data_IF_456816182699
#
_entry.id   IF_456816182699
#
_cell.length_a   1.000
_cell.length_b   1.000
_cell.length_c   1.000
_cell.angle_alpha   90.00
_cell.angle_beta   90.00
_cell.angle_gamma   90.00
#
_symmetry.space_group_name_H-M   'P 1'
#
loop_
_entity.id
_entity.type
_entity.pdbx_description
1 polymer ?
#
# COMPACT_ATOMS: atom_id res chain seq x y z
N UNK A 1 -16.08 14.21 3.65
CA UNK A 1 -14.60 14.24 4.53
C UNK A 1 -13.76 13.29 3.52
N UNK A 2 -12.46 13.36 3.45
CA UNK A 2 -11.77 12.81 2.57
C UNK A 2 -11.32 11.41 2.79
N UNK A 3 -11.00 10.41 1.80
CA UNK A 3 -11.10 8.88 2.44
C UNK A 3 -10.46 8.55 1.14
N UNK A 4 -8.92 8.68 1.15
CA UNK A 4 -7.77 7.89 0.14
C UNK A 4 -8.18 6.87 0.50
N UNK A 5 -7.76 6.18 -1.21
CA UNK A 5 -8.17 5.32 -2.15
C UNK A 5 -6.90 4.71 -2.65
N UNK A 6 -6.88 3.66 -2.94
CA UNK A 6 -5.92 2.99 -4.05
C UNK A 6 -6.47 2.56 -4.90
N UNK A 7 -6.36 2.32 -6.01
CA UNK A 7 -6.45 1.60 -7.78
C UNK A 7 -5.44 0.41 -8.13
N UNK A 8 -5.31 -0.84 -8.07
CA UNK A 8 -5.05 -1.01 -9.75
C UNK A 8 -5.28 -1.81 -10.51
N UNK A 9 -5.31 -1.40 -11.79
CA UNK A 9 -5.66 -2.07 -13.03
C UNK A 9 -4.70 -3.40 -13.14
N UNK A 10 -5.27 -4.17 -13.11
CA UNK A 10 -4.64 -5.40 -13.30
C UNK A 10 -4.64 -6.14 -14.78
N UNK A 11 -5.34 -5.36 -15.71
CA UNK A 11 -5.18 -5.33 -17.24
C UNK A 11 -3.90 -4.90 -17.64
N UNK A 12 -3.36 -3.63 -16.96
CA UNK A 12 -2.29 -2.86 -17.04
C UNK A 12 -0.95 -3.15 -16.26
N UNK A 13 -0.97 -3.99 -15.40
CA UNK A 13 -0.27 -4.02 -14.80
C UNK A 13 0.84 -5.38 -15.22
N UNK A 14 1.85 -4.86 -15.11
CA UNK A 14 3.21 -5.89 -16.12
C UNK A 14 4.35 -6.34 -14.91
N UNK A 15 3.91 -6.73 -14.00
CA UNK A 15 4.70 -6.86 -12.76
C UNK A 15 6.40 -6.72 -13.04
N UNK A 16 6.54 -5.09 -13.14
CA UNK A 16 7.90 -4.95 -13.41
C UNK A 16 8.82 -4.32 -12.25
N UNK A 17 7.92 -4.57 -10.76
CA UNK A 17 8.25 -4.39 -9.16
C UNK A 17 9.06 -3.19 -9.20
N UNK A 18 8.47 -1.99 -10.23
CA UNK A 18 9.21 -0.75 -9.82
C UNK A 18 8.63 -0.12 -8.83
N UNK A 19 6.96 -0.38 -8.40
CA UNK A 19 6.60 0.49 -7.47
C UNK A 19 6.83 -0.52 -5.95
N UNK A 20 7.67 -1.57 -6.48
CA UNK A 20 7.83 -2.24 -4.82
C UNK A 20 9.58 -1.44 -4.75
N UNK A 21 10.37 -1.33 -5.07
CA UNK A 21 11.50 -0.61 -5.78
C UNK A 21 11.17 0.98 -5.24
N UNK A 22 10.73 1.39 -5.66
CA UNK A 22 10.22 2.94 -5.33
C UNK A 22 9.75 2.92 -3.83
N UNK A 23 8.82 2.23 -3.69
CA UNK A 23 8.18 2.35 -2.15
C UNK A 23 9.33 2.07 -0.76
N UNK A 24 10.41 0.77 -1.84
CA UNK A 24 11.73 0.55 -0.33
C UNK A 24 12.20 1.97 -0.15
N UNK A 25 12.81 2.57 -1.95
CA UNK A 25 13.97 3.62 -1.54
C UNK A 25 12.82 4.96 -0.99
N UNK A 26 11.63 4.94 -1.01
CA UNK A 26 10.95 6.16 -0.37
C UNK A 26 11.15 5.89 1.45
N UNK A 27 10.27 4.51 1.78
CA UNK A 27 10.90 4.67 2.80
C UNK A 27 11.42 3.61 3.55
N UNK A 28 12.82 3.55 2.90
CA UNK A 28 14.32 3.27 3.55
C UNK A 28 13.80 1.05 4.15
N UNK A 29 12.60 0.78 3.84
CA UNK A 29 12.51 -0.58 4.28
C UNK A 29 14.02 -1.78 3.84
N UNK A 30 14.29 -1.96 5.19
CA UNK A 30 15.18 -3.30 5.74
C UNK A 30 15.41 -4.08 4.37
N UNK A 31 16.30 -5.40 3.74
CA UNK A 31 15.89 -6.18 2.94
C UNK A 31 15.45 -7.17 3.71
N UNK A 32 14.09 -7.61 2.44
CA UNK A 32 13.04 -8.55 2.60
C UNK A 32 12.02 -7.92 3.41
N UNK A 33 11.49 -7.03 3.82
CA UNK A 33 10.64 -5.85 4.34
C UNK A 33 9.92 -5.43 2.68
N UNK A 34 8.82 -5.64 2.15
CA UNK A 34 8.08 -5.18 1.09
C UNK A 34 6.60 -4.75 1.46
N UNK A 35 6.86 -3.57 2.25
CA UNK A 35 4.83 -2.31 2.26
C UNK A 35 4.26 -3.15 0.68
N UNK A 36 5.38 -3.09 -0.19
CA UNK A 36 4.35 -3.31 -1.55
C UNK A 36 5.35 -4.08 -2.36
N UNK A 37 4.32 -5.08 -2.67
CA UNK A 37 4.87 -6.21 -3.42
C UNK A 37 4.22 -6.45 -4.39
N UNK A 38 4.28 -7.26 -5.71
CA UNK A 38 3.54 -7.65 -6.83
C UNK A 38 3.34 -9.00 -6.77
N UNK A 39 2.32 -9.82 -6.53
CA UNK A 39 2.50 -11.25 -6.86
C UNK A 39 2.51 -11.77 -8.42
N UNK A 40 2.48 -12.46 -9.14
CA UNK A 40 2.66 -13.23 -10.01
C UNK A 40 1.72 -14.15 -10.12
N UNK A 41 0.84 -14.35 -10.30
CA UNK A 41 -0.17 -15.49 -10.73
C UNK A 41 -0.44 -16.27 -11.87
N UNK A 42 0.02 -17.50 -11.88
CA UNK A 42 -0.23 -18.05 -13.50
C UNK A 42 -1.82 -19.09 -12.99
N UNK A 43 -3.08 -19.07 -14.25
CA UNK A 43 -4.50 -19.56 -13.91
C UNK A 43 -4.55 -20.19 -15.28
N UNK A 44 -5.47 -20.98 -15.08
CA UNK A 44 -5.83 -22.11 -16.31
C UNK A 44 -4.81 -23.16 -16.07
N UNK A 45 -5.22 -23.95 -17.37
CA UNK A 45 -4.61 -25.38 -17.79
C UNK A 45 -3.89 -25.07 -19.18
N UNK A 46 -2.99 -26.01 -19.48
CA UNK A 46 -2.03 -25.90 -20.93
C UNK A 46 -3.05 -26.43 -21.93
N UNK A 47 -2.99 -25.68 -22.93
CA UNK A 47 -2.38 -24.53 -23.44
C UNK A 47 -2.82 -23.05 -23.31
N UNK A 48 -4.13 -23.22 -22.19
CA UNK A 48 -4.58 -22.28 -21.87
C UNK A 48 -4.28 -21.30 -20.74
N UNK A 49 -3.42 -21.23 -20.52
CA UNK A 49 -2.66 -20.68 -19.44
C UNK A 49 -2.53 -18.79 -19.43
N UNK A 50 -3.57 -18.34 -18.59
CA UNK A 50 -2.99 -16.53 -18.28
C UNK A 50 -1.85 -16.26 -17.10
N UNK A 51 -1.75 -15.38 -17.36
CA UNK A 51 -0.77 -14.83 -16.27
C UNK A 51 -1.55 -13.13 -15.74
N UNK A 52 -1.51 -13.01 -14.36
CA UNK A 52 -1.98 -11.78 -13.74
C UNK A 52 -1.43 -10.63 -13.12
N UNK A 53 -1.08 -9.97 -12.78
CA UNK A 53 0.40 -9.46 -12.01
C UNK A 53 -0.55 -8.62 -11.00
N UNK A 54 -0.63 -8.91 -9.64
CA UNK A 54 -1.54 -8.20 -8.54
C UNK A 54 -0.30 -7.71 -7.58
N UNK A 55 -0.76 -5.67 -7.79
CA UNK A 55 0.02 -5.44 -6.33
C UNK A 55 -0.64 -5.59 -5.33
N UNK A 56 -0.11 -5.72 -4.17
CA UNK A 56 -0.17 -6.01 -2.58
C UNK A 56 0.11 -5.50 -1.76
N UNK A 57 -0.66 -4.69 -0.46
CA UNK A 57 0.13 -4.36 0.37
C UNK A 57 -0.72 -3.99 1.67
N UNK A 58 -0.61 -3.20 2.69
CA UNK A 58 -1.64 -2.56 3.00
C UNK A 58 -2.42 -2.03 2.77
N UNK A 59 -4.09 -2.80 3.15
CA UNK A 59 -5.59 -2.20 2.60
C UNK A 59 -5.59 -0.79 2.85
N UNK A 60 -5.50 -0.34 4.22
CA UNK A 60 -5.90 0.74 4.62
C UNK A 60 -7.69 0.43 4.71
N UNK A 61 -8.12 -0.15 5.66
CA UNK A 61 -9.37 -1.25 5.92
C UNK A 61 -10.09 -0.30 7.16
N UNK A 62 -11.26 0.02 6.52
CA UNK A 62 -12.24 0.87 6.80
C UNK A 62 -12.65 0.28 8.49
N UNK A 63 -12.77 -0.80 8.73
CA UNK A 63 -12.41 -1.78 9.67
C UNK A 63 -11.49 -2.33 10.14
N UNK A 64 -10.08 -1.50 10.41
CA UNK A 64 -9.16 -2.52 10.79
C UNK A 64 -8.78 -3.76 11.64
N UNK A 65 -8.65 -5.10 11.59
CA UNK A 65 -8.25 -5.57 12.95
C UNK A 65 -6.82 -5.80 13.11
N UNK A 66 -6.05 -4.93 12.67
CA UNK A 66 -4.64 -4.62 13.54
C UNK A 66 -4.93 -3.79 14.44
N UNK A 67 -6.09 -2.93 14.64
CA UNK A 67 -6.31 -1.82 15.25
C UNK A 67 -6.97 -2.69 16.51
N UNK A 68 -8.16 -3.04 16.19
CA UNK A 68 -8.35 -3.81 17.48
C UNK A 68 -7.77 -5.03 18.61
N UNK A 69 -6.80 -5.46 18.02
CA UNK A 69 -5.71 -6.67 18.74
C UNK A 69 -4.17 -5.45 19.28
N UNK A 70 -4.31 -4.57 18.51
CA UNK A 70 -3.55 -3.25 19.17
C UNK A 70 -3.47 -2.94 20.99
N UNK A 71 -2.70 -3.87 21.78
CA UNK A 71 -2.82 -3.58 23.38
C UNK A 71 -2.41 -2.23 23.60
N UNK A 72 -1.43 -1.70 22.95
CA UNK A 72 -1.50 0.05 23.53
C UNK A 72 -2.17 1.25 22.54
N UNK A 73 -3.01 0.43 21.36
CA UNK A 73 -3.55 1.17 20.50
C UNK A 73 -2.38 2.20 20.11
N UNK A 74 -1.37 1.79 19.86
CA UNK A 74 -0.39 2.32 18.70
C UNK A 74 -0.49 2.07 17.22
N UNK A 75 -1.73 1.68 16.79
CA UNK A 75 -2.12 1.54 15.23
C UNK A 75 -3.61 2.44 15.48
N UNK A 76 -3.18 3.16 14.83
CA UNK A 76 -4.86 4.21 14.53
C UNK A 76 -5.29 4.33 13.22
N UNK A 77 -6.55 4.98 13.12
CA UNK A 77 -7.06 5.15 12.16
C UNK A 77 -7.25 6.79 11.78
N UNK A 78 -7.02 7.40 10.72
CA UNK A 78 -7.26 8.49 10.79
C UNK A 78 -8.42 9.13 10.03
N UNK A 79 -8.92 10.15 10.40
CA UNK A 79 -10.22 10.73 9.70
C UNK A 79 -10.09 10.77 8.24
N UNK A 80 -9.22 10.73 7.43
CA UNK A 80 -9.37 10.48 6.23
C UNK A 80 -9.20 8.96 5.76
N UNK A 81 -9.54 7.84 6.55
CA UNK A 81 -8.98 6.50 6.31
C UNK A 81 -7.77 6.08 6.71
N UNK A 82 -6.65 7.08 6.45
CA UNK A 82 -5.45 5.92 6.68
C UNK A 82 -4.86 5.52 7.75
N UNK A 83 -4.76 4.22 7.68
CA UNK A 83 -4.36 3.63 8.79
C UNK A 83 -2.97 3.94 8.73
N UNK A 84 -2.44 4.30 10.50
CA UNK A 84 -1.05 4.79 10.93
C UNK A 84 -0.85 3.79 12.08
N UNK A 85 0.61 4.05 12.71
CA UNK A 85 1.14 3.37 13.47
C UNK A 85 1.93 4.46 14.52
N UNK A 86 1.95 4.85 15.49
CA UNK A 86 2.77 5.55 16.27
C UNK A 86 3.79 4.57 17.10
N UNK A 87 4.87 5.00 16.51
CA UNK A 87 5.90 4.26 16.83
C UNK A 87 6.40 3.95 18.53
N UNK A 88 6.22 5.26 18.71
CA UNK A 88 6.85 5.83 20.21
C UNK A 88 5.90 4.62 21.29
N UNK A 89 4.54 4.70 20.62
CA UNK A 89 3.59 4.01 21.62
C UNK A 89 3.64 2.42 21.65
N UNK A 90 4.17 1.89 19.90
CA UNK A 90 4.65 0.34 19.66
C UNK A 90 5.45 -0.56 20.47
N UNK A 91 4.82 -1.27 21.47
CA UNK A 91 5.76 -2.21 22.16
C UNK A 91 6.76 -3.44 20.95
N UNK A 92 6.13 -3.58 20.09
CA UNK A 92 6.72 -4.78 18.73
C UNK A 92 5.80 -5.89 19.19
N UNK A 93 4.84 -6.08 19.74
CA UNK A 93 4.21 -7.50 20.10
C UNK A 93 3.66 -8.52 18.86
N UNK A 94 3.47 -7.97 17.51
CA UNK A 94 3.35 -8.49 16.59
C UNK A 94 1.77 -8.95 16.29
N UNK A 95 0.74 -8.63 17.30
CA UNK A 95 -0.42 -9.33 17.18
C UNK A 95 -1.26 -8.40 15.74
N UNK A 96 -0.84 -7.47 15.43
CA UNK A 96 -1.46 -6.70 14.27
C UNK A 96 -0.80 -7.11 13.23
N UNK A 97 0.33 -8.14 13.09
CA UNK A 97 0.64 -9.06 11.95
C UNK A 97 0.06 -10.21 11.81
N UNK A 98 -0.50 -10.84 13.02
CA UNK A 98 -1.15 -12.25 12.63
C UNK A 98 -2.63 -11.68 12.50
N UNK A 99 -3.19 -10.73 12.98
CA UNK A 99 -4.46 -10.22 13.10
C UNK A 99 -5.00 -9.90 11.48
N UNK A 100 -3.62 -9.46 10.57
CA UNK A 100 -3.74 -9.03 9.09
C UNK A 100 -4.71 -9.88 8.37
N UNK A 101 -5.10 -10.41 7.18
CA UNK A 101 -5.76 -10.93 6.56
C UNK A 101 -4.64 -11.10 5.11
N UNK A 102 -4.56 -9.71 4.88
CA UNK A 102 -3.35 -9.27 4.26
C UNK A 102 -1.84 -9.42 4.16
N UNK A 103 -0.96 -9.92 5.09
CA UNK A 103 -0.28 -9.98 5.30
C UNK A 103 0.58 -8.95 5.28
N UNK A 104 0.22 -7.65 5.62
CA UNK A 104 0.86 -6.17 4.87
C UNK A 104 1.47 -5.52 6.90
N UNK A 105 2.16 -6.58 7.31
CA UNK A 105 2.65 -6.09 8.54
C UNK A 105 3.97 -7.01 9.08
N UNK A 106 4.78 -5.87 9.32
CA UNK A 106 6.27 -6.48 9.23
C UNK A 106 6.89 -5.92 10.50
N UNK A 107 7.72 -6.51 11.23
CA UNK A 107 8.58 -5.91 12.24
C UNK A 107 10.43 -6.55 12.02
N UNK A 108 11.35 -5.82 12.12
CA UNK A 108 12.85 -5.66 12.31
C UNK A 108 13.45 -4.94 13.12
N UNK A 109 14.11 -5.95 13.91
CA UNK A 109 14.25 -6.07 15.40
C UNK A 109 15.96 -4.87 15.32
N UNK A 110 16.48 -4.73 14.20
CA UNK A 110 17.90 -4.21 13.61
C UNK A 110 18.33 -4.02 12.40
N UNK A 111 18.48 -3.01 12.48
CA UNK A 111 18.64 -2.34 10.41
C UNK A 111 19.39 -3.32 10.03
N UNK A 112 19.07 -3.42 8.58
CA UNK A 112 19.60 -4.58 7.74
C UNK A 112 19.80 -3.77 6.60
N UNK A 113 21.14 -3.79 6.42
CA UNK A 113 21.09 -3.60 4.66
C UNK A 113 21.62 -4.58 3.87
N UNK A 114 21.35 -4.07 2.45
CA UNK A 114 21.69 -5.46 1.06
C UNK A 114 23.47 -5.60 1.37
N UNK A 115 24.35 -4.35 1.10
CA UNK A 115 25.50 -4.90 1.27
C UNK A 115 26.38 -4.89 2.59
N UNK A 116 25.87 -5.34 3.85
CA UNK A 116 26.10 -5.02 5.29
C UNK A 116 26.34 -3.53 5.45
N UNK A 117 26.29 -2.64 5.31
CA UNK A 117 26.62 -1.04 5.48
C UNK A 117 25.76 -0.43 4.60
N UNK A 118 24.95 0.72 5.41
CA UNK A 118 24.25 1.13 4.48
C UNK A 118 25.14 2.11 3.09
N UNK A 119 24.04 2.19 2.15
CA UNK A 119 24.05 3.09 1.04
C UNK A 119 24.01 4.60 1.83
N UNK A 120 24.66 5.56 0.75
CA UNK A 120 24.64 7.15 1.38
C UNK A 120 22.99 7.41 1.30
N UNK A 121 22.29 6.80 0.62
CA UNK A 121 20.83 6.83 0.15
C UNK A 121 19.82 6.38 1.76
N UNK A 122 20.16 4.87 1.54
CA UNK A 122 19.65 4.31 3.33
C UNK A 122 20.36 5.18 4.56
N UNK A 123 21.53 5.81 4.60
CA UNK A 123 21.81 6.26 5.63
C UNK A 123 21.18 7.55 6.13
N UNK A 124 20.70 8.63 4.99
CA UNK A 124 19.78 9.66 5.17
C UNK A 124 18.39 9.32 5.52
N UNK A 125 17.92 8.21 5.25
CA UNK A 125 16.56 7.38 5.07
C UNK A 125 16.09 6.76 6.31
N UNK A 126 16.95 5.82 7.12
CA UNK A 126 17.36 5.40 8.23
C UNK A 126 16.52 5.87 9.37
N UNK A 127 15.17 5.06 9.69
CA UNK A 127 14.91 5.38 10.99
C UNK A 127 14.54 4.93 12.19
N UNK A 128 15.12 5.05 13.11
CA UNK A 128 15.48 4.16 14.12
C UNK A 128 14.29 3.77 15.01
N UNK A 129 13.38 5.06 14.83
CA UNK A 129 12.02 4.40 15.32
C UNK A 129 11.07 3.21 14.90
N UNK A 130 11.60 3.04 13.37
CA UNK A 130 10.97 1.79 12.91
C UNK A 130 11.81 0.34 13.19
N UNK A 131 12.97 0.21 13.95
CA UNK A 131 13.07 -0.90 14.86
C UNK A 131 12.33 -1.49 15.91
N UNK A 132 12.51 -3.10 16.08
CA UNK A 132 11.88 -3.43 16.77
C UNK A 132 10.47 -3.13 17.00
N UNK A 133 9.14 -2.46 16.53
CA UNK A 133 8.16 -2.05 16.19
C UNK A 133 7.26 -2.64 15.01
N UNK A 134 5.96 -2.24 14.80
CA UNK A 134 5.34 -3.07 13.73
C UNK A 134 5.66 -1.90 12.56
N UNK A 135 6.07 -2.11 11.70
CA UNK A 135 5.84 -1.34 9.91
C UNK A 135 4.94 -1.43 8.82
N UNK A 136 4.57 -0.87 8.21
CA UNK A 136 3.54 -1.00 7.10
C UNK A 136 3.33 0.38 5.88
N UNK A 137 3.01 -0.39 4.92
CA UNK A 137 2.68 0.80 4.25
C UNK A 137 1.52 1.90 4.64
N UNK A 138 2.20 3.36 4.67
CA UNK A 138 0.99 4.58 5.28
C UNK A 138 0.58 5.24 4.13
N UNK A 139 0.64 4.60 3.08
CA UNK A 139 0.47 5.00 1.76
C UNK A 139 0.77 6.78 1.02
N UNK A 140 2.58 6.71 2.07
CA UNK A 140 3.40 7.95 1.88
C UNK A 140 2.94 9.19 2.55
N UNK A 141 1.88 8.96 4.10
CA UNK A 141 1.61 9.80 4.26
C UNK A 141 2.32 11.09 4.48
N UNK A 142 3.50 11.28 4.85
CA UNK A 142 4.39 12.38 5.00
C UNK A 142 4.57 13.16 3.61
N UNK A 143 3.83 12.26 2.10
CA UNK A 143 4.24 13.36 0.81
C UNK A 143 2.47 13.58 0.80
N UNK A 144 1.37 13.14 1.28
CA UNK A 144 0.09 14.08 1.32
C UNK A 144 0.01 14.70 1.99
N UNK A 145 0.53 14.69 3.33
CA UNK A 145 0.68 16.13 4.18
C UNK A 145 1.29 17.38 4.05
N UNK A 146 2.20 17.11 3.84
CA UNK A 146 3.30 17.98 2.92
C UNK A 146 2.78 18.52 1.84
N UNK A 147 2.34 17.66 0.73
CA UNK A 147 1.86 18.25 -0.58
C UNK A 147 0.41 19.14 -0.44
N UNK A 148 -0.02 18.24 0.93
CA UNK A 148 -1.44 19.06 0.94
C UNK A 148 -1.32 20.35 1.61
N UNK A 149 -0.28 20.79 2.20
CA UNK A 149 0.00 22.28 3.12
C UNK A 149 0.51 22.92 2.09
N UNK A 150 1.31 22.32 1.07
CA UNK A 150 1.67 23.57 -0.35
C UNK A 150 0.54 23.68 -1.41
N UNK A 151 -0.86 23.00 -0.93
CA UNK A 151 -1.85 23.28 -2.06
C UNK A 151 -1.59 22.60 -3.13
N UNK A 152 -1.27 21.27 -2.91
CA UNK A 152 -1.00 19.72 -3.92
C UNK A 152 -1.92 19.17 -3.52
N UNK A 153 -2.58 18.43 -4.91
CA UNK A 153 -3.64 17.59 -5.06
C UNK A 153 -3.28 16.14 -4.90
N UNK A 154 -3.26 15.44 -3.65
CA UNK A 154 -2.89 13.79 -3.95
C UNK A 154 -3.20 13.07 -4.73
N UNK A 155 -2.55 12.56 -5.50
CA UNK A 155 -2.90 11.68 -6.50
C UNK A 155 -3.17 12.09 -8.20
N UNK A 156 -2.25 13.37 -8.14
CA UNK A 156 -2.84 14.41 -9.53
C UNK A 156 -1.16 15.03 -9.21
N UNK A 157 -0.34 15.85 -8.19
CA UNK A 157 0.46 16.01 -8.51
C UNK A 157 1.80 15.31 -7.33
N UNK A 158 2.96 15.00 -8.07
CA UNK A 158 3.58 13.93 -8.21
C UNK A 158 4.54 13.96 -6.50
N UNK A 159 4.55 15.31 -6.59
CA UNK A 159 4.78 15.36 -5.28
C UNK A 159 4.16 15.02 -3.88
N UNK A 160 2.78 15.03 -4.14
CA UNK A 160 2.16 14.36 -3.09
C UNK A 160 1.38 13.34 -3.02
N UNK A 161 1.91 12.48 -3.84
CA UNK A 161 1.07 10.99 -4.61
C UNK A 161 2.15 10.18 -3.93
N UNK A 162 1.68 9.14 -3.54
CA UNK A 162 2.41 8.06 -3.46
C UNK A 162 3.37 7.53 -3.93
N UNK A 163 4.65 7.63 -3.48
CA UNK A 163 5.73 6.80 -4.28
C UNK A 163 5.59 5.67 -5.12
N UNK A 164 4.96 4.62 -5.24
CA UNK A 164 4.54 3.89 -5.82
C UNK A 164 4.04 3.86 -7.30
N UNK A 165 2.78 4.96 -6.80
CA UNK A 165 1.95 5.23 -7.98
C UNK A 165 2.56 6.28 -8.80
N UNK A 166 3.07 6.77 -8.08
CA UNK A 166 4.35 8.32 -9.37
C UNK A 166 4.93 7.65 -9.67
N UNK A 167 5.54 6.48 -9.61
CA UNK A 167 6.68 5.91 -10.32
C UNK A 167 6.60 4.52 -11.62
N UNK A 168 4.75 4.22 -11.16
CA UNK A 168 4.01 2.92 -12.28
C UNK A 168 4.35 3.40 -13.35
N UNK A 169 4.78 2.64 -14.62
CA UNK A 169 5.67 2.97 -15.34
C UNK A 169 4.58 2.44 -16.23
N UNK A 170 3.44 1.64 -16.05
CA UNK A 170 2.28 0.94 -16.73
C UNK A 170 1.12 2.04 -16.74
N UNK A 171 1.24 3.06 -15.73
CA UNK A 171 0.03 3.99 -14.77
C UNK A 171 -1.06 2.86 -14.63
N UNK A 172 -0.46 1.84 -13.85
CA UNK A 172 -1.47 0.72 -13.65
C UNK A 172 -2.16 1.12 -11.80
N UNK A 173 -1.36 1.66 -11.45
CA UNK A 173 -1.77 2.25 -9.80
C UNK A 173 -1.83 3.49 -9.82
N UNK A 174 -3.62 3.85 -9.26
CA UNK A 174 -4.35 5.46 -9.20
C UNK A 174 -3.95 5.81 -7.51
N UNK A 175 -4.21 6.71 -7.10
CA UNK A 175 -4.34 7.05 -5.97
C UNK A 175 -5.34 8.43 -5.86
N UNK A 176 -6.47 8.26 -5.02
CA UNK A 176 -6.86 9.63 -5.07
C UNK A 176 -8.44 9.67 -3.77
N UNK A 177 -9.19 10.86 -3.59
CA UNK A 177 -10.13 11.04 -2.67
C UNK A 177 -11.19 9.40 -3.23
N UNK A 178 -11.66 9.44 -2.43
CA UNK A 178 -12.92 8.29 -2.77
C UNK A 178 -14.66 8.83 -2.35
N UNK A 179 -14.29 10.23 -1.53
CA UNK A 179 -15.45 10.91 -1.54
C UNK A 179 -15.43 11.98 -2.45
N UNK A 180 -14.79 12.46 -3.03
CA UNK A 180 -14.62 13.53 -4.46
C UNK A 180 -15.35 12.60 -5.36
N UNK A 181 -16.61 12.79 -5.96
CA UNK A 181 -17.15 11.97 -6.86
C UNK A 181 -16.19 12.64 -8.48
N UNK A 182 -15.36 13.87 -8.60
CA UNK A 182 -14.65 14.44 -9.48
C UNK A 182 -13.18 13.73 -9.50
N UNK A 183 -12.88 12.96 -8.66
CA UNK A 183 -11.38 12.14 -8.52
C UNK A 183 -11.05 11.26 -9.46
N UNK A 184 -9.80 10.80 -9.83
CA UNK A 184 -9.73 9.85 -10.81
C UNK A 184 -9.76 8.56 -10.18
N UNK A 185 -9.96 8.30 -8.95
CA UNK A 185 -10.16 6.57 -8.11
C UNK A 185 -11.48 6.45 -8.22
N UNK A 186 -12.61 8.07 -8.03
CA UNK A 186 -13.98 7.31 -7.98
C UNK A 186 -14.61 7.65 -9.63
N UNK A 187 -13.99 8.19 -10.57
CA UNK A 187 -14.13 8.19 -11.30
C UNK A 187 -13.99 6.81 -12.52
N UNK A 188 -12.51 6.07 -12.42
CA UNK A 188 -12.55 4.81 -12.71
C UNK A 188 -13.06 3.76 -11.69
N UNK A 189 -13.66 3.85 -10.60
CA UNK A 189 -14.27 2.87 -9.82
C UNK A 189 -16.03 2.72 -10.82
N UNK A 190 -16.49 3.84 -11.28
CA UNK A 190 -17.73 3.73 -11.44
C UNK A 190 -18.01 3.56 -13.30
N UNK A 191 -16.60 3.46 -13.88
CA UNK A 191 -16.79 3.20 -15.15
C UNK A 191 -16.06 1.91 -15.46
N UNK A 192 -15.61 0.78 -14.64
CA UNK A 192 -14.99 -0.34 -14.87
C UNK A 192 -15.34 -1.34 -13.30
N UNK A 193 -15.62 -2.19 -13.77
CA UNK A 193 -15.36 -3.57 -12.72
C UNK A 193 -14.39 -3.59 -12.14
N UNK A 194 -14.86 -3.64 -10.20
CA UNK A 194 -13.73 -3.74 -9.49
C UNK A 194 -13.71 -4.77 -8.19
N UNK A 195 -12.81 -5.14 -7.46
CA UNK A 195 -12.95 -5.66 -6.55
C UNK A 195 -12.18 -5.74 -5.49
N UNK A 196 -12.58 -5.63 -4.36
CA UNK A 196 -11.37 -5.90 -3.18
C UNK A 196 -11.03 -6.90 -2.66
N UNK A 197 -9.27 -7.45 -2.12
CA UNK A 197 -9.36 -8.30 -1.47
C UNK A 197 -10.31 -8.96 -0.12
N UNK A 198 -10.51 -9.87 -0.05
CA UNK A 198 -11.23 -10.32 1.20
C UNK A 198 -12.11 -9.99 1.15
N UNK A 199 -13.20 -9.21 0.81
CA UNK A 199 -14.24 -8.55 0.98
C UNK A 199 -15.41 -9.76 1.22
N UNK A 200 -14.98 -10.83 2.21
CA UNK A 200 -16.15 -11.78 2.87
C UNK A 200 -15.63 -11.63 4.39
N UNK A 201 -14.15 -10.96 4.55
CA UNK A 201 -13.94 -10.48 5.72
C UNK A 201 -14.39 -9.34 6.06
N UNK A 202 -15.68 -8.65 5.99
CA UNK A 202 -15.99 -7.20 6.19
C UNK A 202 -14.59 -6.07 6.53
N UNK A 203 -13.47 -6.47 6.42
CA UNK A 203 -12.47 -5.26 6.70
C UNK A 203 -12.78 -3.45 6.47
N UNK A 204 -13.44 -4.24 5.39
CA UNK A 204 -13.45 -2.69 4.27
C UNK A 204 -12.60 -2.35 3.55
N UNK A 205 -11.46 -2.93 2.66
CA UNK A 205 -10.18 -2.95 2.07
C UNK A 205 -10.36 -1.65 1.25
N UNK A 206 -9.79 -0.28 1.46
CA UNK A 206 -8.85 0.76 0.78
C UNK A 206 -8.76 0.75 -0.90
N UNK A 207 -8.28 -0.07 -0.92
CA UNK A 207 -7.57 -0.57 -2.02
C UNK A 207 -8.50 -1.54 -3.05
N UNK A 208 -8.51 -1.39 -4.17
CA UNK A 208 -9.67 -1.91 -5.19
C UNK A 208 -8.50 -2.06 -6.42
N UNK A 209 -9.16 -3.14 -7.15
CA UNK A 209 -8.59 -3.87 -8.32
C UNK A 209 -9.74 -4.01 -9.27
N UNK A 210 -9.15 -3.52 -10.55
CA UNK A 210 -9.85 -3.67 -11.69
C UNK A 210 -9.51 -4.87 -12.50
N UNK A 211 -10.09 -5.41 -13.09
CA UNK A 211 -10.31 -6.72 -13.54
C UNK A 211 -11.37 -6.56 -14.27
N UNK A 212 -11.50 -7.15 -15.62
CA UNK A 212 -12.29 -7.52 -16.87
C UNK A 212 -12.05 -8.89 -16.96
N UNK A 213 -13.68 -9.83 -16.36
CA UNK A 213 -13.22 -11.07 -17.27
C UNK A 213 -14.17 -10.78 -18.74
N UNK A 214 -12.20 -10.84 -19.41
CA UNK A 214 -12.82 -10.87 -20.73
C UNK A 214 -13.94 -11.51 -20.86
N UNK A 215 -15.32 -11.49 -22.00
CA UNK A 215 -15.91 -11.98 -22.31
C UNK A 215 -15.35 -13.37 -22.49
N UNK A 216 -16.05 -14.39 -21.87
CA UNK A 216 -15.56 -15.75 -22.31
C UNK A 216 -15.65 -16.13 -23.70
N UNK A 217 -14.68 -15.98 -24.49
CA UNK A 217 -14.49 -16.70 -25.97
C UNK A 217 -13.23 -17.44 -25.95
#
# INVERSE_FOLDING_TARGET
>A
MTRWAMIADLRRCVGCQTCTAACRHANATPPGVQWRRVLDMEFGEYPDVQRAFVPVGCQHCDDPPCMDVCPTKATKKRADGIVTIDYDLCIGCAYCAVACPYQARYKTEKALFAYGQPTVSEAKRQDDAQLAVATKCTFCVERIDAGIEKGQQPGVDPEATPACVNSCIANALTFGDLDDSHSNVSQLLAENQHFRMHEELGTGPGFYYLWDKGDGK
#
